data_IF_613207452765
#
_entry.id   IF_613207452765
#
_cell.length_a   1.000
_cell.length_b   1.000
_cell.length_c   1.000
_cell.angle_alpha   90.00
_cell.angle_beta   90.00
_cell.angle_gamma   90.00
#
_symmetry.space_group_name_H-M   'P 1'
#
loop_
_entity.id
_entity.type
_entity.pdbx_description
1 polymer ?
#
# COMPACT_ATOMS: atom_id res chain seq x y z
N UNK A 1 18.32 -3.19 -9.81
CA UNK A 1 16.65 -3.78 -9.73
C UNK A 1 16.27 -2.44 -9.33
N UNK A 2 14.79 -2.62 -10.36
CA UNK A 2 13.82 -1.85 -10.21
C UNK A 2 13.48 -1.10 -9.26
N UNK A 3 12.84 0.14 -9.04
CA UNK A 3 12.26 0.70 -8.09
C UNK A 3 10.93 0.56 -8.25
N UNK A 4 10.02 0.14 -7.50
CA UNK A 4 8.49 -0.15 -7.63
C UNK A 4 8.15 0.96 -6.22
N UNK A 5 6.61 1.29 -6.52
CA UNK A 5 5.42 1.84 -5.73
C UNK A 5 4.54 1.69 -5.90
N UNK A 6 4.23 0.64 -4.67
CA UNK A 6 2.87 -0.01 -4.70
C UNK A 6 1.96 1.20 -3.83
N UNK A 7 1.19 1.03 -4.27
CA UNK A 7 -0.40 1.82 -4.04
C UNK A 7 -1.19 1.44 -3.31
N UNK A 8 -1.80 1.24 -2.26
CA UNK A 8 -2.42 0.11 -1.71
C UNK A 8 -3.69 0.89 -0.83
N UNK A 9 -4.95 0.94 -1.48
CA UNK A 9 -6.18 1.50 -1.47
C UNK A 9 -6.89 0.84 -0.27
N UNK A 10 -7.30 1.02 0.20
CA UNK A 10 -8.47 0.72 1.64
C UNK A 10 -10.10 1.03 1.73
N UNK A 11 -11.06 0.64 0.87
CA UNK A 11 -11.78 1.12 0.97
C UNK A 11 -13.18 1.14 2.40
N UNK A 12 -12.60 1.40 3.30
CA UNK A 12 -13.26 2.00 4.13
C UNK A 12 -12.99 3.56 4.74
N UNK A 13 -14.09 3.62 5.96
CA UNK A 13 -13.96 4.60 7.09
C UNK A 13 -13.03 4.38 8.04
N UNK A 14 -11.69 5.07 7.97
CA UNK A 14 -10.74 4.44 8.95
C UNK A 14 -10.17 5.51 9.57
N UNK A 15 -10.29 5.46 11.20
CA UNK A 15 -9.99 7.07 12.29
C UNK A 15 -8.05 7.21 11.63
N UNK A 16 -7.70 8.11 11.50
CA UNK A 16 -6.67 8.81 11.61
C UNK A 16 -5.58 7.68 12.54
N UNK A 17 -6.06 7.08 13.96
CA UNK A 17 -4.99 6.20 14.54
C UNK A 17 -4.95 4.77 13.78
N UNK A 18 -6.12 4.39 13.52
CA UNK A 18 -6.16 3.03 12.15
C UNK A 18 -5.45 3.34 11.14
N UNK A 19 -5.35 4.49 10.74
CA UNK A 19 -4.64 4.86 9.58
C UNK A 19 -3.45 5.29 9.71
N UNK A 20 -2.28 5.74 11.23
CA UNK A 20 -1.22 5.52 11.07
C UNK A 20 -0.23 4.17 11.58
N UNK A 21 -1.59 3.48 12.03
CA UNK A 21 -1.39 2.21 12.56
C UNK A 21 -0.85 1.15 11.36
N UNK A 22 -1.71 1.25 10.02
CA UNK A 22 -1.74 0.39 9.10
C UNK A 22 -0.82 1.20 7.95
N UNK A 23 -0.43 2.63 8.39
CA UNK A 23 0.93 3.39 7.73
C UNK A 23 2.06 2.78 7.36
N UNK A 24 2.54 2.18 9.31
CA UNK A 24 3.48 1.77 10.17
C UNK A 24 3.36 0.43 9.37
N UNK A 25 2.37 -0.47 10.02
CA UNK A 25 2.80 -2.25 9.13
C UNK A 25 2.62 -2.02 8.05
N UNK A 26 2.77 -1.22 7.01
CA UNK A 26 2.68 -1.46 5.47
C UNK A 26 3.78 -0.53 5.27
N UNK A 27 4.57 -0.08 6.40
CA UNK A 27 6.11 -0.13 5.49
C UNK A 27 5.63 1.40 4.67
N UNK A 28 4.78 2.25 4.93
CA UNK A 28 4.38 3.37 3.82
C UNK A 28 5.47 4.35 3.95
N UNK A 29 5.28 4.89 2.82
CA UNK A 29 6.77 6.27 2.61
C UNK A 29 5.62 7.53 2.29
N UNK A 30 5.73 8.75 3.48
CA UNK A 30 5.12 9.87 3.35
C UNK A 30 3.64 9.88 4.08
N UNK A 31 2.87 10.76 4.23
CA UNK A 31 1.51 10.69 4.64
C UNK A 31 0.69 10.23 3.49
N UNK A 32 -0.15 8.79 3.98
CA UNK A 32 -1.49 8.44 3.34
C UNK A 32 -2.12 9.66 2.83
N UNK A 33 -2.82 9.44 1.54
CA UNK A 33 -4.11 9.94 1.42
C UNK A 33 -5.34 9.34 1.75
N UNK A 34 -6.00 10.62 2.92
CA UNK A 34 -6.96 10.15 3.57
C UNK A 34 -8.12 10.84 2.63
N UNK A 35 -9.23 9.97 1.88
CA UNK A 35 -10.29 10.15 1.34
C UNK A 35 -11.44 10.00 1.61
N UNK A 36 -12.73 10.28 2.06
CA UNK A 36 -13.90 10.37 3.06
C UNK A 36 -14.63 8.73 2.40
N UNK A 37 -14.19 7.78 1.58
CA UNK A 37 -14.68 6.97 0.98
C UNK A 37 -13.36 5.57 1.44
N UNK A 38 -12.01 6.10 1.53
CA UNK A 38 -10.65 5.00 0.58
C UNK A 38 -9.66 6.05 1.57
N UNK A 39 -8.52 4.83 1.83
CA UNK A 39 -7.42 5.34 2.06
C UNK A 39 -6.36 4.64 1.00
N UNK A 40 -5.40 5.70 0.81
CA UNK A 40 -4.24 5.46 0.04
C UNK A 40 -3.07 5.28 0.26
N UNK A 41 -2.59 4.38 0.73
CA UNK A 41 -0.69 4.24 1.00
C UNK A 41 0.47 3.91 0.36
N UNK A 42 1.21 4.84 0.19
CA UNK A 42 2.09 4.60 -0.97
C UNK A 42 3.68 3.63 -0.07
N UNK A 43 3.58 2.44 -0.93
CA UNK A 43 4.95 1.59 -0.10
C UNK A 43 6.09 1.19 -1.03
N UNK A 44 7.04 1.75 -1.11
CA UNK A 44 8.22 1.42 -1.81
C UNK A 44 8.78 -0.08 -1.80
N UNK A 45 9.03 -0.80 -2.84
CA UNK A 45 9.39 -1.84 -2.96
C UNK A 45 10.53 -1.76 -3.83
N UNK A 46 11.15 -2.94 -3.70
CA UNK A 46 11.96 -3.41 -4.48
C UNK A 46 11.87 -4.63 -5.29
N UNK A 47 11.92 -4.95 -6.41
CA UNK A 47 10.97 -6.11 -7.52
C UNK A 47 12.26 -6.32 -8.30
N UNK A 48 12.16 -7.80 -8.98
CA UNK A 48 12.98 -7.64 -10.07
C UNK A 48 12.07 -7.23 -11.52
N UNK A 49 10.52 -7.43 -11.09
CA UNK A 49 9.96 -7.14 -12.47
C UNK A 49 8.88 -6.15 -11.77
N UNK A 50 7.66 -5.43 -12.48
CA UNK A 50 6.80 -5.17 -11.84
C UNK A 50 5.66 -6.25 -11.58
N UNK A 51 4.95 -7.02 -11.95
CA UNK A 51 4.65 -8.66 -11.33
C UNK A 51 4.84 -9.28 -9.93
N UNK A 52 5.83 -9.05 -9.90
CA UNK A 52 6.51 -9.79 -8.49
C UNK A 52 6.26 -8.58 -7.10
N UNK A 53 6.59 -7.49 -7.73
CA UNK A 53 6.02 -6.17 -6.91
C UNK A 53 5.02 -6.15 -6.63
N UNK A 54 3.88 -6.31 -7.72
CA UNK A 54 2.59 -6.60 -7.01
C UNK A 54 2.51 -7.58 -6.32
N UNK A 55 2.78 -9.15 -6.84
CA UNK A 55 2.71 -10.16 -5.72
C UNK A 55 3.43 -9.92 -4.14
N UNK A 56 4.31 -9.29 -4.41
CA UNK A 56 4.77 -8.83 -2.99
C UNK A 56 3.77 -8.31 -1.99
N UNK A 57 3.46 -6.63 -2.20
CA UNK A 57 2.88 -5.83 -1.97
C UNK A 57 1.39 -6.87 -1.37
N UNK A 58 0.65 -6.80 -2.81
CA UNK A 58 -0.74 -8.12 -2.14
C UNK A 58 -0.28 -8.61 -1.22
N UNK A 59 0.81 -9.45 -0.75
CA UNK A 59 0.74 -10.50 0.21
C UNK A 59 1.10 -9.97 1.55
N UNK A 60 1.85 -8.90 1.58
CA UNK A 60 2.06 -8.11 2.82
C UNK A 60 0.83 -7.08 2.59
N UNK A 61 0.17 -6.73 2.16
CA UNK A 61 -1.35 -6.19 2.43
C UNK A 61 -2.22 -6.68 2.84
N UNK A 62 -2.34 -8.13 2.19
CA UNK A 62 -2.87 -9.09 2.46
C UNK A 62 -3.15 -9.86 4.60
N UNK A 63 -1.88 -9.77 4.69
CA UNK A 63 -1.20 -9.90 5.96
C UNK A 63 -1.86 -9.04 7.39
N UNK A 64 -1.47 -7.43 6.42
CA UNK A 64 -1.82 -6.44 7.34
C UNK A 64 -3.37 -5.89 7.21
N UNK A 65 -4.02 -6.09 6.18
CA UNK A 65 -5.51 -5.98 5.97
C UNK A 65 -6.49 -6.35 6.11
N UNK A 66 -6.21 -8.09 6.79
CA UNK A 66 -7.07 -8.93 7.09
C UNK A 66 -8.26 -8.63 7.42
N UNK A 67 -9.69 -9.09 6.64
CA UNK A 67 -10.50 -8.61 6.84
C UNK A 67 -11.39 -6.73 6.53
N UNK A 68 -10.56 -6.48 5.82
CA UNK A 68 -10.50 -4.73 4.67
C UNK A 68 -10.93 -5.49 3.85
N UNK A 69 -11.37 -4.39 2.50
CA UNK A 69 -11.49 -4.38 1.29
C UNK A 69 -10.41 -3.49 0.88
N UNK A 70 -9.79 -3.80 0.24
CA UNK A 70 -8.34 -3.20 -0.18
C UNK A 70 -8.08 -3.87 -1.61
N UNK A 71 -7.44 -2.87 -2.37
CA UNK A 71 -6.43 -3.34 -3.95
C UNK A 71 -5.01 -2.10 -4.13
N UNK A 72 -4.33 -3.38 -4.74
CA UNK A 72 -2.81 -3.08 -5.08
C UNK A 72 -2.68 -2.37 -6.25
N UNK A 73 -2.46 -1.63 -6.51
CA UNK A 73 -1.65 -0.77 -8.28
C UNK A 73 -0.18 -0.57 -7.98
N UNK A 74 0.48 -1.42 -8.66
CA UNK A 74 2.02 -0.96 -8.00
C UNK A 74 2.85 0.01 -9.73
N UNK A 75 3.44 1.13 -9.68
CA UNK A 75 3.22 1.92 -10.73
C UNK A 75 5.04 1.81 -10.60
N UNK A 76 5.22 1.57 -11.81
CA UNK A 76 6.72 1.62 -12.15
C UNK A 76 7.39 2.64 -11.96
N UNK A 77 8.13 3.04 -11.00
CA UNK A 77 9.05 4.48 -11.19
C UNK A 77 10.21 4.84 -11.84
N UNK A 78 10.25 5.29 -13.04
CA UNK A 78 11.56 5.53 -13.74
C UNK A 78 12.42 6.31 -12.69
N UNK A 79 13.27 5.70 -12.22
CA UNK A 79 14.44 6.27 -11.66
C UNK A 79 15.38 6.20 -12.26
#
# INVERSE_FOLDING_TARGET
MATYIARITVRDDLDDDTVAGMADALQAQGDPEVLPDRVVFTVPGEAPDGTTASVAASQHAGEVLDGFVWDVDVVETWA
#
